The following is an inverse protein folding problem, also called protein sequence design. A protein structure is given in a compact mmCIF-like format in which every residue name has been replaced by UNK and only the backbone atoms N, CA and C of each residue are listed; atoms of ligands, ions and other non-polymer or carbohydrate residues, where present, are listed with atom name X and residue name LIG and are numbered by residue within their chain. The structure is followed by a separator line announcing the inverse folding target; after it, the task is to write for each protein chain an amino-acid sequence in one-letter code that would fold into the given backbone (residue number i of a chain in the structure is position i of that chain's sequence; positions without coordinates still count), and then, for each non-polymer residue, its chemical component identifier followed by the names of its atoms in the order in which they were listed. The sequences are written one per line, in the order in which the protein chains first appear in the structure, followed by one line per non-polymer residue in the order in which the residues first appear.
data_IF_150961211008
#
_entry.id   IF_150961211008
#
_cell.length_a   1.000
_cell.length_b   1.000
_cell.length_c   1.000
_cell.angle_alpha   90.00
_cell.angle_beta   90.00
_cell.angle_gamma   90.00
#
_symmetry.space_group_name_H-M   'P 1'
#
loop_
_entity.id
_entity.type
_entity.pdbx_description
1 polymer ?
#
# COMPACT_ATOMS: atom_id res chain seq x y z
N UNK A 1 7.13 6.98 58.38
CA UNK A 1 6.91 6.03 59.71
C UNK A 1 5.85 5.19 59.36
N UNK A 2 5.75 3.74 59.49
CA UNK A 2 5.47 2.62 59.56
C UNK A 2 5.20 2.03 58.06
N UNK A 3 5.73 1.12 57.72
CA UNK A 3 5.53 -0.41 56.66
C UNK A 3 4.62 -1.43 57.75
N UNK A 4 4.03 -2.34 56.88
CA UNK A 4 4.53 -3.38 56.84
C UNK A 4 3.66 -4.59 56.21
N UNK A 5 4.07 -5.20 55.12
CA UNK A 5 3.68 -6.78 54.23
C UNK A 5 3.14 -7.69 54.58
N UNK A 6 1.95 -8.07 53.30
CA UNK A 6 2.05 -9.27 52.36
C UNK A 6 2.21 -10.12 53.36
N UNK A 7 1.74 -12.10 52.69
CA UNK A 7 2.43 -12.25 51.47
C UNK A 7 1.09 -13.03 51.08
N UNK A 8 1.03 -13.60 50.08
CA UNK A 8 0.20 -14.96 48.99
C UNK A 8 0.95 -15.26 47.53
N UNK A 9 1.97 -16.13 47.72
CA UNK A 9 2.34 -17.24 46.61
C UNK A 9 2.06 -17.30 44.99
N UNK A 10 3.52 -17.48 44.75
CA UNK A 10 3.81 -18.47 44.02
C UNK A 10 3.59 -19.21 42.63
N UNK A 11 4.68 -19.81 42.25
CA UNK A 11 4.30 -19.93 40.16
C UNK A 11 3.97 -20.64 39.51
N UNK A 12 3.80 -20.83 38.07
CA UNK A 12 3.44 -22.01 37.66
C UNK A 12 4.10 -22.11 36.50
N UNK A 13 5.22 -23.31 36.10
CA UNK A 13 6.16 -23.77 35.05
C UNK A 13 5.36 -24.56 34.19
N UNK A 14 5.29 -24.09 32.92
CA UNK A 14 5.38 -25.60 31.71
C UNK A 14 4.12 -25.71 31.75
N UNK A 15 4.09 -25.68 30.00
CA UNK A 15 4.14 -26.56 28.87
C UNK A 15 2.35 -27.40 28.67
N UNK A 16 1.90 -26.90 27.34
CA UNK A 16 1.26 -27.76 26.48
C UNK A 16 0.91 -27.36 25.70
N UNK A 17 1.99 -27.91 24.34
CA UNK A 17 2.13 -27.52 22.64
C UNK A 17 0.83 -28.03 22.47
N UNK A 18 0.53 -27.03 21.61
CA UNK A 18 -0.40 -28.09 20.27
C UNK A 18 -0.66 -27.01 19.42
N UNK A 19 -0.78 -26.77 18.38
CA UNK A 19 -0.74 -25.86 17.13
C UNK A 19 -2.20 -25.75 16.68
N UNK A 20 -1.90 -24.62 16.07
CA UNK A 20 -3.22 -23.36 15.42
C UNK A 20 -4.19 -24.47 14.42
N UNK A 21 -5.37 -24.20 14.84
CA UNK A 21 -6.35 -25.04 13.89
C UNK A 21 -6.32 -23.78 12.73
N UNK A 22 -6.76 -24.02 11.32
CA UNK A 22 -7.03 -23.69 10.30
C UNK A 22 -8.06 -23.36 10.10
N UNK A 23 -8.44 -22.46 9.73
CA UNK A 23 -10.33 -21.89 9.50
C UNK A 23 -10.66 -22.82 8.35
N UNK A 24 -11.96 -23.35 8.76
CA UNK A 24 -12.74 -24.89 7.70
C UNK A 24 -12.97 -23.66 6.38
N UNK A 25 -12.35 -23.62 5.36
CA UNK A 25 -12.81 -23.28 4.26
C UNK A 25 -14.29 -23.72 3.93
N UNK A 26 -15.43 -23.85 3.68
CA UNK A 26 -16.77 -24.08 2.90
C UNK A 26 -16.43 -23.95 1.75
N UNK A 27 -16.16 -25.09 0.86
CA UNK A 27 -16.66 -24.84 -0.48
C UNK A 27 -17.15 -25.55 -0.59
N UNK A 28 -18.64 -25.25 -1.74
CA UNK A 28 -19.57 -25.74 -2.38
C UNK A 28 -19.47 -27.16 -3.01
N UNK A 29 -20.24 -28.29 -2.32
CA UNK A 29 -20.35 -29.43 -3.07
C UNK A 29 -20.96 -29.49 -4.58
N UNK A 30 -20.70 -29.37 -5.56
CA UNK A 30 -21.01 -30.11 -6.80
C UNK A 30 -21.53 -31.38 -6.92
N UNK A 31 -22.50 -31.82 -6.60
CA UNK A 31 -22.87 -33.65 -6.60
C UNK A 31 -23.02 -33.85 -8.12
N UNK A 32 -21.86 -34.53 -8.46
CA UNK A 32 -21.48 -35.45 -9.43
C UNK A 32 -22.14 -36.96 -9.04
N UNK A 33 -23.05 -37.12 -9.41
CA UNK A 33 -23.59 -38.75 -9.37
C UNK A 33 -22.60 -39.69 -10.11
N UNK A 34 -21.65 -40.42 -9.61
CA UNK A 34 -21.25 -41.60 -10.46
C UNK A 34 -20.05 -42.49 -9.66
N UNK A 35 -20.60 -43.75 -9.63
CA UNK A 35 -19.78 -44.60 -9.21
C UNK A 35 -18.85 -44.94 -10.12
N UNK A 36 -17.75 -44.97 -9.55
CA UNK A 36 -16.43 -45.12 -10.62
C UNK A 36 -15.18 -45.74 -9.82
N UNK A 37 -14.80 -46.83 -9.21
CA UNK A 37 -13.76 -46.93 -8.80
C UNK A 37 -12.58 -46.85 -9.71
N UNK A 38 -11.41 -45.84 -9.46
CA UNK A 38 -9.87 -46.34 -10.14
C UNK A 38 -8.94 -45.23 -9.61
N UNK A 39 -8.29 -45.62 -7.69
CA UNK A 39 -7.54 -44.88 -7.39
C UNK A 39 -6.08 -45.19 -8.14
N UNK A 40 -5.07 -43.70 -8.62
CA UNK A 40 -4.15 -43.76 -8.99
C UNK A 40 -3.77 -42.95 -9.54
N UNK A 41 -2.42 -42.30 -9.48
CA UNK A 41 -2.05 -40.91 -9.88
C UNK A 41 -2.45 -39.99 -9.49
N UNK A 42 -2.22 -39.40 -8.27
CA UNK A 42 -2.05 -38.09 -7.12
C UNK A 42 -0.42 -38.10 -6.84
N UNK A 43 0.54 -38.61 -7.35
CA UNK A 43 1.77 -38.14 -7.18
C UNK A 43 2.94 -37.65 -8.42
N UNK A 44 2.47 -36.41 -8.78
CA UNK A 44 3.11 -36.02 -9.93
C UNK A 44 3.23 -34.06 -10.44
N UNK A 45 2.66 -33.58 -9.05
CA UNK A 45 2.60 -31.97 -9.26
C UNK A 45 3.31 -31.30 -7.72
N UNK A 46 3.99 -32.15 -7.52
CA UNK A 46 5.14 -31.48 -6.18
C UNK A 46 6.37 -31.14 -6.91
N UNK A 47 7.08 -31.96 -7.86
CA UNK A 47 8.22 -31.79 -8.25
C UNK A 47 8.56 -30.77 -8.85
N UNK A 48 7.33 -29.72 -9.85
CA UNK A 48 7.65 -28.91 -10.29
C UNK A 48 7.70 -27.45 -9.98
N UNK A 49 7.55 -27.65 -8.80
CA UNK A 49 7.49 -26.48 -7.89
C UNK A 49 8.83 -25.79 -7.36
N UNK A 50 9.65 -26.78 -7.37
CA UNK A 50 11.05 -26.81 -6.91
C UNK A 50 12.45 -26.54 -7.61
N UNK A 51 11.75 -26.50 -9.38
CA UNK A 51 12.88 -25.89 -10.68
C UNK A 51 13.19 -24.88 -10.97
N UNK A 52 12.12 -24.07 -10.05
CA UNK A 52 11.37 -22.77 -10.19
C UNK A 52 12.22 -21.74 -9.43
N UNK A 53 12.79 -21.89 -8.25
CA UNK A 53 12.90 -21.19 -7.43
C UNK A 53 14.79 -21.06 -6.87
N UNK A 54 15.52 -21.25 -8.06
CA UNK A 54 16.98 -21.47 -8.16
C UNK A 54 17.86 -20.65 -9.48
N UNK A 55 16.48 -20.00 -10.59
CA UNK A 55 17.27 -19.05 -11.11
C UNK A 55 17.06 -17.24 -10.48
N UNK A 56 18.05 -17.36 -9.80
CA UNK A 56 18.63 -16.11 -9.23
C UNK A 56 18.49 -14.64 -10.25
N UNK A 57 18.00 -14.04 -10.40
CA UNK A 57 17.40 -13.31 -11.64
C UNK A 57 18.47 -12.72 -11.63
N UNK A 58 19.53 -12.74 -12.76
CA UNK A 58 20.37 -11.42 -13.05
C UNK A 58 20.38 -10.19 -12.27
N UNK A 59 20.88 -9.62 -11.43
CA UNK A 59 20.77 -8.44 -10.40
C UNK A 59 20.99 -6.93 -11.89
N UNK A 60 20.10 -6.69 -11.96
CA UNK A 60 19.16 -5.40 -12.58
C UNK A 60 20.65 -4.66 -12.55
N UNK A 61 21.28 -3.89 -13.80
CA UNK A 61 22.11 -3.20 -13.80
C UNK A 61 21.73 -1.86 -13.66
N UNK A 62 22.87 -1.08 -13.14
CA UNK A 62 22.97 0.08 -12.39
C UNK A 62 21.64 1.47 -13.38
N UNK A 63 21.76 1.07 -14.69
CA UNK A 63 21.15 2.13 -15.40
C UNK A 63 19.56 1.45 -15.09
N UNK A 64 19.01 0.41 -15.05
CA UNK A 64 17.44 -0.06 -14.84
C UNK A 64 17.40 0.15 -13.50
N UNK A 65 18.56 0.09 -12.46
CA UNK A 65 17.94 0.55 -11.01
C UNK A 65 17.72 2.08 -11.15
N UNK A 66 18.45 2.92 -11.98
CA UNK A 66 18.49 4.48 -11.94
C UNK A 66 17.04 4.75 -12.53
N UNK A 67 16.56 3.90 -14.06
CA UNK A 67 15.54 3.98 -14.95
C UNK A 67 14.08 4.11 -13.49
N UNK A 68 13.95 2.68 -12.75
CA UNK A 68 13.42 2.43 -12.32
C UNK A 68 13.18 3.47 -11.11
N UNK A 69 13.97 4.27 -10.43
CA UNK A 69 14.25 5.40 -9.20
C UNK A 69 13.57 6.10 -9.70
N UNK A 70 13.55 6.97 -11.04
CA UNK A 70 12.89 7.88 -11.95
C UNK A 70 11.62 7.67 -11.96
N UNK A 71 10.75 6.45 -12.80
CA UNK A 71 9.65 6.44 -12.84
C UNK A 71 9.13 6.13 -11.49
N UNK A 72 9.78 6.01 -10.49
CA UNK A 72 8.96 5.74 -9.26
C UNK A 72 8.38 7.14 -8.66
N UNK A 73 9.59 7.82 -9.13
CA UNK A 73 9.65 9.38 -8.60
C UNK A 73 8.68 10.28 -8.96
N UNK A 74 8.68 9.97 -10.61
CA UNK A 74 7.57 10.34 -11.29
C UNK A 74 6.25 9.96 -10.92
N UNK A 75 5.99 8.70 -10.62
CA UNK A 75 4.54 8.04 -10.32
C UNK A 75 4.16 8.94 -8.84
N UNK A 76 5.27 9.04 -7.60
CA UNK A 76 4.76 9.86 -6.33
C UNK A 76 4.57 11.35 -7.12
N UNK A 77 5.05 12.00 -8.13
CA UNK A 77 4.33 13.63 -8.56
C UNK A 77 3.25 13.32 -9.55
N UNK A 78 3.15 11.96 -9.87
CA UNK A 78 1.45 11.92 -11.03
C UNK A 78 0.31 12.03 -9.40
N UNK A 79 1.01 10.57 -8.45
CA UNK A 79 0.10 10.41 -7.54
C UNK A 79 -0.54 12.34 -6.36
N UNK A 80 0.87 12.65 -6.70
CA UNK A 80 0.52 14.05 -5.76
C UNK A 80 -0.65 15.26 -6.42
N UNK A 81 -0.25 15.05 -7.60
CA UNK A 81 -1.11 15.89 -8.51
C UNK A 81 -2.60 15.31 -8.37
N UNK A 82 -2.71 14.84 -8.19
CA UNK A 82 -4.23 13.43 -8.20
C UNK A 82 -4.94 13.97 -6.74
N UNK A 83 -4.57 14.05 -6.07
CA UNK A 83 -4.73 13.99 -4.53
C UNK A 83 -4.44 15.88 -4.13
N UNK A 84 -3.74 16.38 -4.91
CA UNK A 84 -3.97 18.24 -4.31
C UNK A 84 -5.13 18.86 -5.08
N UNK A 85 -5.36 18.11 -6.59
CA UNK A 85 -6.99 18.46 -7.52
C UNK A 85 -8.18 17.83 -6.15
N UNK A 86 -7.94 16.71 -5.38
CA UNK A 86 -8.75 16.42 -4.52
C UNK A 86 -8.75 17.54 -3.21
N UNK A 87 -7.61 17.83 -2.10
CA UNK A 87 -8.17 18.46 -1.38
C UNK A 87 -8.24 19.91 -1.71
N UNK A 88 -8.16 20.48 -3.16
CA UNK A 88 -8.90 21.88 -3.64
C UNK A 88 -10.17 21.51 -4.02
N UNK A 89 -10.44 20.40 -4.59
CA UNK A 89 -12.22 20.43 -4.69
C UNK A 89 -12.90 20.74 -2.72
N UNK A 90 -12.44 20.02 -2.35
CA UNK A 90 -12.91 19.58 -0.75
C UNK A 90 -12.95 21.08 -0.51
N UNK A 91 -11.45 22.14 -0.19
CA UNK A 91 -11.66 22.98 0.41
C UNK A 91 -12.59 24.00 -0.56
N UNK A 92 -12.68 24.11 -2.00
CA UNK A 92 -13.92 24.61 -2.78
C UNK A 92 -15.06 24.37 -2.01
N UNK A 93 -15.56 23.01 -1.74
CA UNK A 93 -16.92 22.39 -1.14
C UNK A 93 -16.97 23.23 -0.48
N UNK A 94 -15.93 23.49 0.74
CA UNK A 94 -16.31 24.27 2.08
C UNK A 94 -16.04 25.16 2.03
N UNK A 95 -16.93 25.94 0.47
CA UNK A 95 -16.38 27.64 0.92
C UNK A 95 -15.05 28.39 0.79
N UNK A 96 -14.02 28.02 0.62
CA UNK A 96 -12.90 28.29 0.54
C UNK A 96 -12.82 28.88 -0.63
N UNK A 97 -12.42 30.28 -0.69
CA UNK A 97 -12.22 31.14 -1.97
C UNK A 97 -11.29 30.56 -3.29
N UNK A 98 -11.44 30.29 -4.53
CA UNK A 98 -10.41 29.72 -5.60
C UNK A 98 -8.84 30.73 -5.32
N UNK A 99 -8.81 31.41 -4.81
CA UNK A 99 -7.21 31.98 -4.74
C UNK A 99 -6.59 31.51 -3.45
N UNK A 100 -7.68 30.97 -1.90
CA UNK A 100 -6.80 29.88 -1.64
C UNK A 100 -7.24 28.91 -1.12
N UNK A 101 -7.69 27.92 -2.40
CA UNK A 101 -7.85 26.64 -2.22
C UNK A 101 -6.72 25.93 -2.29
N UNK A 102 -5.53 26.17 -3.11
CA UNK A 102 -4.19 25.44 -3.26
C UNK A 102 -4.10 24.93 -1.94
N UNK A 103 -3.61 23.54 -2.16
CA UNK A 103 -2.81 22.45 -0.71
C UNK A 103 -1.96 23.41 -0.26
N UNK A 104 -1.42 23.22 1.14
CA UNK A 104 -0.62 23.78 1.77
C UNK A 104 0.87 22.29 2.19
N UNK A 105 1.59 22.44 2.33
CA UNK A 105 2.89 21.61 2.71
C UNK A 105 2.26 20.40 3.72
N UNK A 106 1.97 20.62 4.80
CA UNK A 106 1.58 20.38 5.57
C UNK A 106 -0.37 19.41 5.62
N UNK A 107 -1.29 20.20 4.60
CA UNK A 107 -2.04 19.33 4.44
C UNK A 107 -1.70 18.22 3.02
N UNK A 108 -0.84 18.45 2.09
CA UNK A 108 0.00 17.28 1.80
C UNK A 108 0.58 16.16 2.02
N UNK A 109 1.48 16.61 3.51
CA UNK A 109 2.34 15.95 3.87
C UNK A 109 1.11 15.03 5.11
N UNK A 110 0.13 15.48 5.60
CA UNK A 110 -1.22 15.13 6.40
C UNK A 110 -1.86 13.97 5.13
N UNK A 111 -1.93 14.34 4.10
CA UNK A 111 -2.60 13.36 2.70
C UNK A 111 -1.73 12.10 2.58
N UNK A 112 -0.30 12.28 2.68
CA UNK A 112 0.29 11.50 2.00
C UNK A 112 0.43 10.04 3.08
N UNK A 113 0.30 10.53 4.66
CA UNK A 113 0.51 9.84 5.71
C UNK A 113 -1.04 8.91 6.01
N UNK A 114 -2.37 10.31 5.36
CA UNK A 114 -3.58 9.52 5.59
C UNK A 114 -3.49 8.23 4.70
N UNK A 115 -3.26 8.60 3.19
CA UNK A 115 -2.98 7.40 2.05
C UNK A 115 -2.37 6.22 2.52
N UNK A 116 -1.97 6.09 3.52
CA UNK A 116 -0.68 4.96 4.33
C UNK A 116 0.35 5.07 3.18
N UNK A 117 1.00 5.79 2.56
CA UNK A 117 1.98 5.86 1.18
C UNK A 117 3.22 5.62 1.98
N UNK A 118 3.76 4.35 1.90
CA UNK A 118 5.49 4.15 1.97
C UNK A 118 6.13 4.64 1.06
N UNK A 119 7.16 4.95 1.28
CA UNK A 119 8.33 5.02 0.55
C UNK A 119 9.08 4.28 -0.14
N UNK A 120 8.36 4.01 -1.31
CA UNK A 120 9.15 2.84 -2.18
C UNK A 120 10.43 3.31 -2.86
N UNK A 121 10.75 4.40 -2.57
CA UNK A 121 12.48 4.94 -3.28
C UNK A 121 12.38 6.42 -2.76
N UNK A 122 13.92 6.70 -2.19
CA UNK A 122 14.14 7.67 -1.83
C UNK A 122 14.05 8.92 -2.14
N UNK A 123 13.14 9.38 -1.36
CA UNK A 123 12.88 11.40 -1.99
C UNK A 123 11.46 11.19 -2.85
N UNK A 124 10.61 10.30 -2.84
CA UNK A 124 9.43 9.38 -3.24
C UNK A 124 8.18 10.82 -2.24
N UNK A 125 8.43 10.69 -1.49
CA UNK A 125 7.92 12.02 -0.04
C UNK A 125 7.94 12.79 -0.27
N UNK A 126 8.98 13.55 -0.61
CA UNK A 126 9.50 14.90 -0.83
C UNK A 126 8.62 15.40 -2.01
N UNK A 127 9.09 14.64 -3.20
CA UNK A 127 8.45 14.83 -4.63
C UNK A 127 6.87 15.14 -4.69
N UNK A 128 6.29 14.12 -3.75
CA UNK A 128 5.05 13.83 -3.79
C UNK A 128 4.40 15.38 -2.65
N UNK A 129 5.08 15.29 -1.42
CA UNK A 129 4.57 16.89 -0.52
C UNK A 129 4.80 18.12 -2.09
N UNK A 130 6.00 18.24 -2.70
CA UNK A 130 6.11 19.41 -3.39
C UNK A 130 5.53 19.78 -4.18
N UNK A 131 5.02 18.76 -5.26
CA UNK A 131 4.10 18.38 -6.21
C UNK A 131 2.73 18.65 -6.14
N UNK A 132 2.32 18.36 -4.93
CA UNK A 132 0.80 18.15 -4.09
C UNK A 132 0.40 20.02 -4.09
N UNK A 133 1.89 20.36 -2.53
CA UNK A 133 1.37 21.53 -2.99
C UNK A 133 1.72 23.02 -3.42
N UNK A 134 2.52 22.37 -4.86
CA UNK A 134 2.97 23.22 -6.14
C UNK A 134 1.86 23.18 -7.29
N UNK A 135 0.28 22.79 -6.72
CA UNK A 135 -0.86 22.59 -7.44
C UNK A 135 -1.36 24.23 -7.42
N UNK A 136 -1.32 24.31 -9.09
CA UNK A 136 -1.95 25.70 -9.47
C UNK A 136 -3.65 25.94 -8.92
N UNK A 137 -3.43 27.33 -8.42
CA UNK A 137 -5.14 27.60 -8.44
C UNK A 137 -6.00 28.01 -9.53
N UNK A 138 -7.63 27.84 -9.33
CA UNK A 138 -8.00 28.19 -10.49
C UNK A 138 -8.26 28.74 -10.89
N UNK A 139 -7.48 30.11 -10.74
CA UNK A 139 -7.59 31.69 -11.17
C UNK A 139 -6.29 31.69 -12.09
N UNK A 140 -5.44 31.02 -11.89
CA UNK A 140 -3.43 31.08 -12.58
C UNK A 140 -3.92 30.33 -13.61
N UNK A 141 -2.74 30.93 -15.03
CA UNK A 141 -2.46 30.43 -15.91
C UNK A 141 -1.93 28.92 -15.76
N UNK A 142 -2.38 27.72 -16.55
CA UNK A 142 -1.91 26.47 -16.29
C UNK A 142 -2.78 25.71 -15.51
N UNK A 143 -4.03 26.03 -14.95
CA UNK A 143 -4.88 25.43 -14.42
C UNK A 143 -5.71 24.20 -15.38
N UNK A 144 -6.13 24.38 -15.86
CA UNK A 144 -6.73 23.40 -17.11
C UNK A 144 -6.02 22.39 -17.44
N UNK A 145 -4.68 22.72 -17.52
CA UNK A 145 -3.59 21.72 -17.48
C UNK A 145 -3.19 20.80 -16.51
N UNK A 146 -3.39 21.70 -15.83
CA UNK A 146 -2.96 20.49 -14.16
C UNK A 146 -4.30 19.89 -13.74
N UNK A 147 -5.21 20.55 -13.97
CA UNK A 147 -6.72 19.33 -13.67
C UNK A 147 -6.49 18.25 -14.63
N UNK A 148 -6.73 18.62 -15.96
CA UNK A 148 -6.44 17.45 -17.16
C UNK A 148 -5.33 16.10 -16.78
N UNK A 149 -4.08 16.87 -16.52
CA UNK A 149 -2.90 15.89 -16.32
C UNK A 149 -3.37 15.34 -14.97
N UNK A 150 -3.83 15.66 -13.88
CA UNK A 150 -4.55 15.16 -12.18
C UNK A 150 -5.46 14.28 -13.14
N UNK A 151 -6.61 14.13 -13.80
CA UNK A 151 -7.60 13.45 -14.08
C UNK A 151 -7.07 12.23 -15.07
N UNK A 152 -6.20 13.02 -16.04
CA UNK A 152 -5.82 11.70 -17.25
C UNK A 152 -5.47 10.79 -15.79
N UNK A 153 -4.40 10.70 -15.22
CA UNK A 153 -3.92 10.09 -14.52
C UNK A 153 -4.46 8.74 -13.89
N UNK A 154 -5.71 8.91 -13.92
CA UNK A 154 -6.57 8.09 -13.46
C UNK A 154 -7.16 6.57 -13.98
N UNK A 155 -6.56 5.49 -13.89
CA UNK A 155 -7.01 4.43 -13.96
C UNK A 155 -8.07 4.10 -14.49
#
# INVERSE_FOLDING_TARGET
MAAVRYPGAGPRDRAADRRPGIPAVRLPIMKTRGRGRRALCAAAALASMLSACTEQAPEPRFEDKRATHRDRLEEAGRKARREALAIQRQKLSYGVPPASSTPTEDECTTRWSDLQLTEETPGARSVFVSNCSGFPTPATPGYAEAVAEAEASTP
#
